data_IF_080383633413
#
_entry.id   IF_080383633413
#
_cell.length_a   1.000
_cell.length_b   1.000
_cell.length_c   1.000
_cell.angle_alpha   90.00
_cell.angle_beta   90.00
_cell.angle_gamma   90.00
#
_symmetry.space_group_name_H-M   'P 1'
#
loop_
_entity.id
_entity.type
_entity.pdbx_description
1 polymer ?
#
# COMPACT_ATOMS: atom_id res chain seq x y z
N UNK A 1 -21.65 13.57 23.24
CA UNK A 1 -20.79 14.01 21.73
C UNK A 1 -22.32 13.80 20.38
N UNK A 2 -22.45 14.79 19.78
CA UNK A 2 -23.65 14.54 18.65
C UNK A 2 -23.06 13.80 17.62
N UNK A 3 -24.29 13.05 17.16
CA UNK A 3 -24.17 12.20 16.09
C UNK A 3 -23.15 12.97 14.90
N UNK A 4 -23.73 14.47 14.96
CA UNK A 4 -22.92 14.94 13.19
C UNK A 4 -21.49 14.97 14.13
N UNK A 5 -20.59 15.27 15.18
CA UNK A 5 -19.71 14.94 15.71
C UNK A 5 -18.19 14.34 15.23
N UNK A 6 -19.31 13.30 15.57
CA UNK A 6 -18.85 11.63 15.31
C UNK A 6 -18.22 11.23 14.41
N UNK A 7 -19.21 11.47 12.98
CA UNK A 7 -19.17 11.81 11.41
C UNK A 7 -17.95 12.80 11.23
N UNK A 8 -17.97 14.04 11.44
CA UNK A 8 -16.82 14.73 11.37
C UNK A 8 -15.61 14.40 11.55
N UNK A 9 -15.24 14.30 12.96
CA UNK A 9 -13.90 13.41 13.20
C UNK A 9 -13.64 12.46 12.87
N UNK A 10 -14.47 11.18 11.78
CA UNK A 10 -14.01 10.59 11.25
C UNK A 10 -13.90 10.55 9.58
N UNK A 11 -14.26 11.99 9.37
CA UNK A 11 -14.08 12.64 7.80
C UNK A 11 -12.59 13.04 7.88
N UNK A 12 -12.56 14.08 9.35
CA UNK A 12 -11.30 14.38 9.08
C UNK A 12 -10.51 14.02 9.29
N UNK A 13 -10.27 12.18 10.04
CA UNK A 13 -9.39 11.58 10.17
C UNK A 13 -9.05 10.75 8.91
N UNK A 14 -9.99 10.05 8.03
CA UNK A 14 -9.61 9.79 6.80
C UNK A 14 -8.89 10.97 5.58
N UNK A 15 -9.50 11.80 5.72
CA UNK A 15 -8.84 13.27 5.00
C UNK A 15 -7.35 13.25 5.32
N UNK A 16 -6.74 13.12 6.30
CA UNK A 16 -5.62 13.51 6.97
C UNK A 16 -5.14 11.30 6.29
N UNK A 17 -5.20 10.64 5.67
CA UNK A 17 -4.81 9.41 5.42
C UNK A 17 -4.68 9.00 3.76
N UNK A 18 -5.64 10.14 3.80
CA UNK A 18 -6.07 9.81 2.02
C UNK A 18 -5.63 9.82 1.10
N UNK A 19 -4.08 10.42 1.12
CA UNK A 19 -3.19 10.00 0.36
C UNK A 19 -2.55 8.59 0.26
N UNK A 20 -1.87 8.72 1.40
CA UNK A 20 -1.53 7.52 1.94
C UNK A 20 -2.17 6.27 1.76
N UNK A 21 -3.55 5.86 1.84
CA UNK A 21 -4.31 5.11 1.38
C UNK A 21 -4.62 5.09 0.05
N UNK A 22 -4.58 5.89 -0.61
CA UNK A 22 -4.72 5.79 -2.11
C UNK A 22 -3.50 5.41 -3.00
N UNK A 23 -2.13 5.99 -2.59
CA UNK A 23 -0.92 5.62 -2.85
C UNK A 23 -0.48 3.89 -2.33
N UNK A 24 -1.02 3.32 -1.53
CA UNK A 24 -1.21 1.93 -1.21
C UNK A 24 -1.69 0.70 -1.64
N UNK A 25 -2.91 1.67 -2.42
CA UNK A 25 -4.24 0.80 -3.38
C UNK A 25 -3.63 1.10 -4.49
N UNK A 26 -3.03 2.23 -5.29
CA UNK A 26 -2.20 1.52 -6.27
C UNK A 26 -1.33 0.85 -6.24
N UNK A 27 -0.49 0.93 -5.65
CA UNK A 27 0.60 0.16 -5.64
C UNK A 27 0.44 -1.19 -6.37
N UNK A 28 -0.55 -1.63 -5.19
CA UNK A 28 -1.61 -3.04 -5.51
C UNK A 28 -2.54 -3.48 -6.59
N UNK A 29 -3.04 -2.40 -7.41
CA UNK A 29 -4.01 -2.10 -8.24
C UNK A 29 -3.03 -1.71 -9.71
N UNK A 30 -2.36 -0.68 -9.99
CA UNK A 30 -1.49 -0.18 -11.28
C UNK A 30 -2.30 0.34 -11.67
N UNK A 31 -3.71 0.72 -11.35
CA UNK A 31 -4.74 1.39 -12.03
C UNK A 31 -5.44 2.32 -11.02
N UNK A 32 -5.57 3.75 -11.68
CA UNK A 32 -5.90 4.58 -10.86
C UNK A 32 -7.64 4.68 -10.01
N UNK A 33 -8.16 4.41 -11.33
CA UNK A 33 -9.67 4.05 -11.19
C UNK A 33 -9.93 3.08 -10.39
N UNK A 34 -9.37 1.91 -10.24
CA UNK A 34 -9.03 0.99 -9.57
C UNK A 34 -9.33 1.61 -7.80
N UNK A 35 -7.85 1.70 -7.86
CA UNK A 35 -7.17 2.63 -6.81
C UNK A 35 -8.43 3.50 -5.89
N UNK A 36 -9.01 4.21 -6.99
CA UNK A 36 -10.06 5.08 -6.36
C UNK A 36 -10.98 4.44 -5.68
N UNK A 37 -11.87 3.81 -6.49
CA UNK A 37 -12.89 2.64 -5.65
C UNK A 37 -12.83 1.71 -5.03
N UNK A 38 -11.57 0.59 -4.97
CA UNK A 38 -10.60 0.52 -3.67
C UNK A 38 -11.11 1.58 -2.20
N UNK A 39 -10.60 2.98 -2.31
CA UNK A 39 -10.45 3.63 -1.53
C UNK A 39 -12.02 3.99 -1.16
N UNK A 40 -12.74 4.32 -1.96
CA UNK A 40 -13.85 4.78 -1.78
C UNK A 40 -15.11 3.61 -0.99
N UNK A 41 -14.60 2.42 -1.45
CA UNK A 41 -15.40 1.59 -1.44
C UNK A 41 -15.04 1.05 0.46
N UNK A 42 -13.05 0.88 1.13
CA UNK A 42 -12.57 0.51 2.26
C UNK A 42 -13.41 2.15 3.19
N UNK A 43 -13.72 3.35 2.46
CA UNK A 43 -14.21 4.51 3.65
C UNK A 43 -15.53 4.09 4.24
N UNK A 44 -16.09 3.76 3.19
CA UNK A 44 -17.70 3.35 2.98
C UNK A 44 -18.05 2.35 4.25
N UNK A 45 -16.46 1.26 3.91
CA UNK A 45 -17.14 0.30 5.25
C UNK A 45 -16.57 0.39 6.57
N UNK A 46 -15.44 1.43 6.26
CA UNK A 46 -14.98 1.85 7.66
C UNK A 46 -15.98 2.70 8.14
N UNK A 47 -16.52 3.33 7.51
CA UNK A 47 -17.67 4.25 8.39
C UNK A 47 -18.92 3.03 8.42
N UNK A 48 -19.16 2.07 7.95
CA UNK A 48 -20.64 1.30 8.42
C UNK A 48 -20.24 0.53 9.68
N UNK A 49 -18.96 0.19 9.99
CA UNK A 49 -18.61 -0.46 10.77
C UNK A 49 -17.45 0.31 11.86
N UNK A 50 -17.37 1.35 11.89
CA UNK A 50 -16.30 2.24 13.00
C UNK A 50 -17.14 2.07 14.61
N UNK A 51 -18.25 1.74 14.68
CA UNK A 51 -18.96 0.82 16.34
C UNK A 51 -18.08 -0.22 16.39
N UNK A 52 -17.56 -0.80 15.66
CA UNK A 52 -16.42 -2.22 15.66
C UNK A 52 -15.11 -1.76 16.25
N UNK A 53 -14.61 -0.68 16.13
CA UNK A 53 -13.18 0.00 16.41
C UNK A 53 -13.11 -0.11 18.42
N UNK A 54 -12.76 -0.83 18.46
CA UNK A 54 -12.25 -0.71 20.10
C UNK A 54 -11.46 0.84 20.90
N UNK A 55 -10.87 0.60 20.09
CA UNK A 55 -9.24 1.53 20.47
C UNK A 55 -9.38 2.81 19.21
N UNK A 56 -9.46 3.87 19.63
CA UNK A 56 -9.03 4.79 18.35
C UNK A 56 -7.50 4.87 18.12
N UNK A 57 -6.56 4.54 18.75
CA UNK A 57 -5.27 4.50 18.15
C UNK A 57 -5.03 3.15 17.12
N UNK A 58 -5.63 2.23 16.96
CA UNK A 58 -5.75 1.45 15.85
C UNK A 58 -6.51 1.97 14.93
N UNK A 59 -7.36 3.42 14.61
CA UNK A 59 -7.75 3.52 13.32
C UNK A 59 -7.20 3.54 11.98
N UNK A 60 -5.92 3.81 12.13
CA UNK A 60 -4.85 3.79 10.95
C UNK A 60 -4.85 2.42 10.47
N UNK A 61 -4.27 1.66 11.05
CA UNK A 61 -4.28 -0.14 11.42
C UNK A 61 -5.15 -0.63 10.88
N UNK A 62 -6.50 0.16 11.17
CA UNK A 62 -7.69 -0.80 11.06
C UNK A 62 -8.61 -0.57 9.37
N UNK A 63 -8.57 1.18 9.11
CA UNK A 63 -8.68 1.31 8.02
C UNK A 63 -7.79 0.80 6.64
N UNK A 64 -6.48 1.11 6.84
CA UNK A 64 -6.03 0.45 5.91
C UNK A 64 -5.64 -1.23 6.06
N UNK A 65 -6.08 -2.08 7.02
CA UNK A 65 -6.06 -3.02 6.42
C UNK A 65 -7.66 -3.75 5.64
N UNK A 66 -8.77 -2.62 5.98
CA UNK A 66 -9.88 -2.98 5.16
C UNK A 66 -9.54 -2.41 3.82
N UNK A 67 -8.77 -1.09 3.47
CA UNK A 67 -8.49 -0.87 1.73
C UNK A 67 -7.80 -1.73 1.55
N UNK A 68 -6.56 -2.91 1.94
CA UNK A 68 -5.82 -3.47 1.49
C UNK A 68 -6.67 -4.73 0.70
N UNK A 69 -8.00 -5.40 1.92
CA UNK A 69 -8.53 -6.49 1.62
C UNK A 69 -9.12 -6.02 0.16
N UNK A 70 -10.33 -4.49 -0.07
CA UNK A 70 -10.37 -4.28 -1.05
C UNK A 70 -9.51 -4.50 -2.56
N UNK A 71 -8.31 -3.61 -2.18
CA UNK A 71 -7.83 -3.82 -3.41
C UNK A 71 -6.86 -5.15 -3.77
N UNK A 72 -6.97 -6.03 -3.07
CA UNK A 72 -6.81 -7.86 -2.84
C UNK A 72 -8.25 -8.00 -3.83
N UNK A 73 -9.17 -7.76 -3.06
CA UNK A 73 -10.42 -8.67 -3.77
C UNK A 73 -10.82 -7.74 -5.51
N UNK A 74 -10.44 -6.49 -5.69
CA UNK A 74 -10.79 -6.25 -6.95
C UNK A 74 -9.48 -6.63 -8.06
N UNK A 75 -8.18 -6.84 -7.23
CA UNK A 75 -7.01 -7.49 -8.45
C UNK A 75 -7.06 -8.48 -8.42
N UNK A 76 -8.00 -9.59 -7.81
CA UNK A 76 -8.59 -10.98 -7.82
C UNK A 76 -9.47 -11.48 -9.32
N UNK A 77 -10.75 -10.26 -8.80
CA UNK A 77 -11.62 -10.47 -10.01
C UNK A 77 -10.85 -9.88 -11.18
N UNK A 78 -9.98 -8.61 -11.29
CA UNK A 78 -9.23 -8.33 -12.62
C UNK A 78 -8.55 -9.37 -13.55
N UNK A 79 -7.58 -10.06 -12.49
CA UNK A 79 -7.29 -11.33 -12.79
C UNK A 79 -7.56 -12.69 -13.07
N UNK A 80 -9.19 -12.83 -13.22
CA UNK A 80 -9.88 -13.54 -13.68
C UNK A 80 -10.18 -13.25 -15.13
N UNK A 81 -10.70 -12.08 -15.11
CA UNK A 81 -10.91 -11.09 -16.81
C UNK A 81 -9.95 -11.07 -17.86
N UNK A 82 -8.66 -10.96 -16.96
CA UNK A 82 -7.66 -10.39 -17.74
C UNK A 82 -6.67 -11.47 -18.06
N UNK A 83 -6.93 -12.12 -18.58
CA UNK A 83 -5.45 -13.40 -19.75
C UNK A 83 -5.36 -11.98 -20.94
N UNK A 84 -3.59 -11.44 -20.52
CA UNK A 84 -3.06 -10.81 -21.33
C UNK A 84 -3.32 -9.58 -21.26
N UNK A 85 -2.52 -8.56 -20.21
CA UNK A 85 -2.00 -7.19 -20.60
C UNK A 85 -1.07 -7.38 -20.23
N UNK A 86 0.06 -6.49 -21.06
CA UNK A 86 1.29 -6.27 -20.43
C UNK A 86 1.72 -5.40 -19.45
N UNK A 87 2.72 -5.86 -18.46
CA UNK A 87 3.17 -5.18 -17.35
C UNK A 87 3.70 -3.85 -17.23
N UNK A 88 3.75 -3.44 -18.58
CA UNK A 88 4.49 -1.80 -19.35
C UNK A 88 3.77 -0.87 -19.02
N UNK A 89 2.56 -0.69 -18.98
CA UNK A 89 1.36 0.16 -19.10
C UNK A 89 1.27 1.03 -17.88
N UNK A 90 2.03 0.39 -16.59
CA UNK A 90 1.63 0.96 -15.58
C UNK A 90 2.40 1.94 -14.76
N UNK A 91 3.63 2.59 -15.55
CA UNK A 91 4.50 3.81 -14.69
C UNK A 91 4.17 5.52 -14.90
N UNK A 92 3.09 5.78 -16.01
CA UNK A 92 3.30 6.82 -16.53
C UNK A 92 2.26 8.09 -15.40
N UNK A 93 1.21 7.77 -14.88
CA UNK A 93 0.61 8.30 -14.27
C UNK A 93 0.72 8.09 -12.50
N UNK A 94 1.47 9.31 -12.24
CA UNK A 94 2.03 10.05 -11.21
C UNK A 94 2.04 11.20 -11.46
N UNK A 95 0.33 11.81 -10.82
CA UNK A 95 0.10 13.22 -11.37
C UNK A 95 0.71 14.21 -10.87
N UNK A 96 0.85 15.78 -11.36
CA UNK A 96 1.74 16.50 -10.58
C UNK A 96 1.52 16.61 -9.27
N UNK A 97 0.97 16.12 -8.65
CA UNK A 97 0.59 16.47 -6.92
C UNK A 97 1.00 15.66 -5.80
N UNK A 98 2.15 14.24 -6.57
CA UNK A 98 2.44 13.36 -5.50
C UNK A 98 4.33 13.99 -5.44
N UNK A 99 4.69 13.79 -4.47
CA UNK A 99 6.24 14.47 -4.02
C UNK A 99 7.08 13.07 -4.64
N UNK A 100 8.33 13.80 -5.50
CA UNK A 100 9.27 13.07 -5.86
C UNK A 100 9.85 12.05 -4.77
N UNK A 101 9.55 12.02 -3.85
CA UNK A 101 10.51 11.23 -2.60
C UNK A 101 9.52 9.85 -2.45
N UNK A 102 7.79 9.89 -3.06
CA UNK A 102 7.27 8.90 -2.75
C UNK A 102 7.16 8.31 -4.18
N UNK A 103 7.51 9.10 -5.17
CA UNK A 103 7.75 8.95 -6.43
C UNK A 103 8.43 7.27 -7.03
N UNK A 104 9.20 7.58 -6.09
CA UNK A 104 10.55 6.93 -6.02
C UNK A 104 10.35 6.20 -5.15
N UNK A 105 10.54 5.96 -4.12
CA UNK A 105 9.69 4.74 -3.17
C UNK A 105 9.00 3.85 -3.80
N UNK A 106 7.70 4.30 -4.81
CA UNK A 106 7.09 3.06 -5.48
C UNK A 106 7.89 2.64 -6.67
N UNK A 107 8.73 3.56 -7.27
CA UNK A 107 8.77 3.48 -8.47
C UNK A 107 9.73 1.86 -8.00
N UNK A 108 10.60 1.78 -7.10
CA UNK A 108 11.69 0.98 -6.46
C UNK A 108 10.57 -0.61 -5.78
N UNK A 109 9.64 -0.29 -5.01
CA UNK A 109 8.92 -1.05 -4.32
C UNK A 109 8.19 -1.89 -6.00
N UNK A 110 7.88 -1.12 -7.14
CA UNK A 110 6.75 -1.74 -7.66
C UNK A 110 7.17 -2.62 -8.78
N UNK A 111 8.82 -3.41 -8.48
CA UNK A 111 9.27 -4.22 -9.30
C UNK A 111 9.26 -5.33 -8.20
N UNK A 112 8.92 -5.43 -6.88
CA UNK A 112 8.88 -6.84 -6.55
C UNK A 112 7.37 -7.30 -6.77
N UNK A 113 7.17 -8.33 -6.14
CA UNK A 113 6.06 -9.15 -5.89
C UNK A 113 5.17 -8.39 -5.04
N UNK A 114 3.83 -8.77 -4.94
CA UNK A 114 3.06 -8.50 -4.52
C UNK A 114 2.81 -8.69 -2.73
N UNK A 115 3.21 -9.82 -2.43
CA UNK A 115 3.59 -10.33 -0.84
C UNK A 115 4.90 -9.18 -0.47
N UNK A 116 5.81 -9.19 -1.38
CA UNK A 116 6.47 -8.39 -0.64
C UNK A 116 6.35 -6.50 -0.80
N UNK A 117 5.97 -6.26 -1.45
CA UNK A 117 5.23 -4.99 -1.75
C UNK A 117 4.34 -4.72 -0.64
N UNK A 118 3.56 -5.33 -0.15
CA UNK A 118 2.85 -5.00 1.22
C UNK A 118 3.27 -5.17 2.49
N UNK A 119 4.47 -5.71 2.56
CA UNK A 119 5.27 -6.05 3.67
C UNK A 119 6.00 -4.64 4.07
N UNK A 120 6.64 -4.04 2.77
CA UNK A 120 7.68 -2.72 2.39
C UNK A 120 6.47 -1.26 2.87
N UNK A 121 5.40 -1.46 2.19
CA UNK A 121 4.72 -0.81 2.23
C UNK A 121 4.05 -0.21 3.57
N UNK A 122 3.78 -1.28 4.52
CA UNK A 122 2.78 -1.34 5.74
C UNK A 122 4.29 -1.20 6.54
N UNK A 123 5.50 -1.67 6.56
CA UNK A 123 6.68 -1.35 7.02
C UNK A 123 7.05 0.04 7.38
N UNK A 124 7.40 0.78 5.73
CA UNK A 124 8.25 1.77 5.87
C UNK A 124 6.81 3.19 5.16
N UNK A 125 6.18 3.18 4.71
CA UNK A 125 5.44 3.98 4.20
C UNK A 125 4.42 4.47 5.17
N UNK A 126 3.73 3.43 6.52
CA UNK A 126 2.79 3.55 7.33
C UNK A 126 3.09 3.33 8.53
N UNK A 127 4.68 2.75 8.72
CA UNK A 127 5.37 2.76 9.82
C UNK A 127 4.99 1.90 10.56
N UNK A 128 3.99 0.77 10.54
CA UNK A 128 3.53 -0.20 11.39
C UNK A 128 4.88 -1.05 11.80
N UNK A 129 4.46 -1.31 13.27
CA UNK A 129 5.24 -2.64 13.70
C UNK A 129 4.74 -3.74 13.26
N UNK A 130 6.42 -5.08 13.39
CA UNK A 130 5.80 -6.48 12.83
C UNK A 130 4.77 -7.10 13.56
N UNK A 131 4.26 -6.84 14.38
CA UNK A 131 3.14 -7.07 14.98
C UNK A 131 1.27 -6.51 14.55
N UNK A 132 1.66 -5.38 13.87
CA UNK A 132 0.43 -4.56 13.32
C UNK A 132 0.40 -5.37 11.74
N UNK A 133 1.26 -5.44 11.50
CA UNK A 133 1.91 -6.38 9.86
C UNK A 133 1.10 -7.31 9.93
N UNK A 134 1.67 -8.03 10.78
CA UNK A 134 0.98 -9.36 11.33
C UNK A 134 -0.62 -9.67 11.03
N UNK A 135 -1.02 -8.38 12.01
CA UNK A 135 -2.30 -8.48 12.52
C UNK A 135 -3.24 -8.19 11.25
N UNK A 136 -2.89 -7.07 10.10
CA UNK A 136 -3.01 -7.00 8.99
C UNK A 136 -3.63 -7.52 7.98
N UNK A 137 -1.90 -8.41 7.80
CA UNK A 137 -2.24 -8.99 7.03
C UNK A 137 -2.49 -10.48 6.96
N UNK A 138 -2.95 -11.13 8.11
CA UNK A 138 -3.33 -12.28 8.75
C UNK A 138 -2.43 -13.64 8.70
N UNK A 139 -0.86 -12.83 9.48
CA UNK A 139 0.06 -13.78 8.45
C UNK A 139 0.80 -13.82 9.77
N UNK A 140 1.30 -15.21 10.97
CA UNK A 140 2.75 -15.46 11.36
C UNK A 140 3.73 -14.30 11.88
N UNK A 141 4.31 -13.80 12.02
CA UNK A 141 5.10 -12.77 12.49
C UNK A 141 6.46 -13.69 12.27
N UNK A 142 6.71 -14.40 12.25
CA UNK A 142 7.90 -14.76 11.48
C UNK A 142 8.01 -14.91 10.24
N UNK A 143 6.38 -15.36 10.00
CA UNK A 143 6.54 -14.80 7.82
C UNK A 143 6.47 -13.89 8.26
N UNK A 144 6.13 -12.66 8.47
CA UNK A 144 6.16 -11.24 8.53
C UNK A 144 7.73 -11.06 8.23
N UNK A 145 8.33 -11.15 9.25
CA UNK A 145 10.00 -11.14 9.44
C UNK A 145 10.69 -11.56 8.22
N UNK A 146 10.63 -12.58 7.81
CA UNK A 146 11.50 -13.54 7.10
C UNK A 146 11.39 -12.84 5.48
N UNK A 147 9.82 -12.30 5.39
CA UNK A 147 9.17 -11.55 4.30
C UNK A 147 10.40 -10.19 3.91
N UNK A 148 10.29 -9.91 4.86
CA UNK A 148 10.55 -8.13 5.23
C UNK A 148 12.11 -8.39 5.19
N UNK A 149 12.75 -9.44 5.80
CA UNK A 149 14.55 -9.78 5.44
C UNK A 149 14.90 -9.67 4.33
N UNK A 150 14.30 -10.97 3.56
CA UNK A 150 14.53 -11.53 2.11
C UNK A 150 13.55 -10.32 1.35
N UNK A 151 13.02 -9.11 0.93
CA UNK A 151 13.07 -7.97 0.38
C UNK A 151 13.84 -6.84 0.41
N UNK A 152 14.43 -6.74 1.23
CA UNK A 152 15.55 -5.78 2.17
C UNK A 152 16.58 -6.35 1.34
N UNK A 153 17.03 -7.64 1.54
CA UNK A 153 18.25 -8.17 0.83
C UNK A 153 17.96 -7.98 -0.84
N UNK A 154 16.94 -8.28 -1.76
CA UNK A 154 16.55 -8.24 -2.76
C UNK A 154 16.97 -6.99 -3.66
N UNK A 155 16.27 -5.65 -2.78
CA UNK A 155 16.52 -4.35 -2.63
C UNK A 155 17.66 -3.66 -3.25
N UNK A 156 18.46 -4.20 -1.61
CA UNK A 156 19.70 -3.70 -1.40
C UNK A 156 21.13 -4.60 -3.03
N UNK A 157 20.82 -5.44 -3.05
CA UNK A 157 21.34 -6.24 -4.25
C UNK A 157 20.97 -5.66 -5.68
N UNK A 158 19.87 -5.15 -5.66
CA UNK A 158 19.36 -4.60 -6.78
C UNK A 158 20.12 -2.62 -7.40
N UNK A 159 20.51 -2.49 -5.79
CA UNK A 159 21.64 -1.26 -5.71
C UNK A 159 22.27 -0.64 -5.88
N UNK A 160 23.42 -2.12 -5.92
CA UNK A 160 24.49 -2.68 -6.03
C UNK A 160 24.71 -2.83 -7.20
N UNK A 161 23.65 -3.63 -8.04
CA UNK A 161 23.98 -3.99 -9.57
C UNK A 161 23.84 -2.49 -10.21
N UNK A 162 22.97 -1.65 -10.20
CA UNK A 162 22.73 -0.47 -10.46
C UNK A 162 23.82 1.07 -10.44
N UNK A 163 24.86 0.55 -9.57
CA UNK A 163 25.72 1.29 -9.05
C UNK A 163 27.10 1.13 -9.66
N UNK A 164 26.99 -0.79 -9.86
CA UNK A 164 28.36 -1.28 -11.02
C UNK A 164 28.52 -0.98 -12.12
N UNK A 165 26.81 -0.77 -13.09
CA UNK A 165 26.73 -0.69 -14.19
C UNK A 165 26.72 1.00 -14.73
N UNK A 166 27.04 1.43 -13.45
CA UNK A 166 27.34 3.05 -13.75
C UNK A 166 28.90 3.56 -13.92
N UNK A 167 29.95 2.71 -13.50
CA UNK A 167 30.85 2.75 -13.83
C UNK A 167 31.62 3.21 -15.06
N UNK A 168 31.72 4.02 -15.39
CA UNK A 168 32.15 4.71 -17.19
C UNK A 168 33.79 3.97 -17.11
N UNK A 169 33.25 2.95 -17.61
CA UNK A 169 34.86 2.17 -18.03
C UNK A 169 35.94 3.20 -18.81
N UNK A 170 36.97 3.67 -17.49
CA UNK A 170 37.48 4.44 -17.92
C UNK A 170 39.20 4.27 -18.98
N UNK A 171 38.82 4.66 -19.62
CA UNK A 171 40.37 4.89 -21.31
C UNK A 171 39.97 3.75 -21.87
#
# INVERSE_FOLDING_TARGET
MSCIDEIHVFEQRVQQMERKLFLSALTVLKNQEDAQDALQEAVFKAYLHRSKLRDDKAFEAWITKILLHEAYRLYKKRKKHLHTVALEDCIPFFSENIPSDDIEFFSYISMLSKPEQEVVILRFYHAYSLQEISSILHLPISTVKSRLYRTLKKLKNQQEEKHESFTPAGK
#
